data_IF_432121808177
#
_entry.id   IF_432121808177
#
_cell.length_a   1.000
_cell.length_b   1.000
_cell.length_c   1.000
_cell.angle_alpha   90.00
_cell.angle_beta   90.00
_cell.angle_gamma   90.00
#
_symmetry.space_group_name_H-M   'P 1'
#
loop_
_entity.id
_entity.type
_entity.pdbx_description
1 polymer ?
#
# COMPACT_ATOMS: atom_id res chain seq x y z
N UNK A 1 -3.20 0.20 -23.70
CA UNK A 1 -2.21 -0.39 -23.73
C UNK A 1 -0.97 0.39 -22.96
N UNK A 2 -0.56 0.31 -21.78
CA UNK A 2 0.51 1.19 -21.54
C UNK A 2 1.55 0.62 -22.24
N UNK A 3 2.90 0.91 -22.63
CA UNK A 3 3.64 0.14 -22.77
C UNK A 3 4.47 -0.62 -22.42
N UNK A 4 5.12 -1.37 -22.32
CA UNK A 4 5.97 -2.44 -21.42
C UNK A 4 6.77 -1.73 -20.67
N UNK A 5 7.28 -0.96 -21.36
CA UNK A 5 8.28 0.52 -20.70
C UNK A 5 7.70 0.57 -19.68
N UNK A 6 6.84 0.92 -19.34
CA UNK A 6 5.91 1.98 -17.78
C UNK A 6 6.26 0.75 -17.03
N UNK A 7 5.31 -0.30 -17.12
CA UNK A 7 5.97 -1.37 -16.25
C UNK A 7 7.15 -1.56 -15.68
N UNK A 8 8.06 -1.88 -16.98
CA UNK A 8 9.77 -1.39 -16.66
C UNK A 8 9.88 -0.76 -15.51
N UNK A 9 9.98 0.46 -16.15
CA UNK A 9 10.22 1.88 -14.91
C UNK A 9 9.75 1.87 -13.37
N UNK A 10 8.45 1.28 -13.45
CA UNK A 10 7.65 1.26 -11.89
C UNK A 10 8.57 0.20 -11.24
N UNK A 11 8.83 -0.76 -12.15
CA UNK A 11 9.99 -1.82 -11.68
C UNK A 11 10.97 -1.71 -10.67
N UNK A 12 11.80 -0.34 -11.89
CA UNK A 12 12.91 0.18 -11.31
C UNK A 12 12.93 1.00 -10.54
N UNK A 13 12.10 1.78 -10.45
CA UNK A 13 11.68 3.15 -9.03
C UNK A 13 11.36 2.22 -8.09
N UNK A 14 10.84 1.22 -7.85
CA UNK A 14 10.88 0.26 -6.48
C UNK A 14 11.85 -0.36 -6.03
N UNK A 15 12.78 -1.08 -7.27
CA UNK A 15 14.32 -1.79 -6.65
C UNK A 15 14.80 -0.19 -6.25
N UNK A 16 14.88 1.27 -7.00
CA UNK A 16 15.68 2.02 -6.52
C UNK A 16 15.08 2.51 -5.25
N UNK A 17 14.13 2.30 -4.59
CA UNK A 17 13.33 2.98 -3.91
C UNK A 17 14.06 2.41 -2.26
N UNK A 18 14.00 0.66 -2.72
CA UNK A 18 14.51 -0.03 -1.36
C UNK A 18 16.55 0.36 -1.23
N UNK A 19 16.71 0.67 -2.63
CA UNK A 19 18.18 1.21 -2.65
C UNK A 19 18.35 2.38 -1.80
N UNK A 20 17.74 2.80 -1.98
CA UNK A 20 17.64 4.47 -1.14
C UNK A 20 16.82 4.97 0.34
N UNK A 21 16.56 3.70 0.91
CA UNK A 21 15.81 3.21 2.35
C UNK A 21 14.56 4.15 1.86
N UNK A 22 14.02 4.53 0.77
CA UNK A 22 12.83 5.52 0.20
C UNK A 22 11.56 4.44 -0.07
N UNK A 23 10.15 4.71 0.74
CA UNK A 23 9.00 4.09 0.53
C UNK A 23 8.37 4.36 -0.68
N UNK A 24 7.33 3.83 -1.28
CA UNK A 24 6.60 4.11 -2.08
C UNK A 24 5.49 3.95 -1.87
N UNK A 25 4.35 5.02 -1.89
CA UNK A 25 2.98 5.17 -1.87
C UNK A 25 2.21 4.13 -3.00
N UNK A 26 2.18 3.04 -2.82
CA UNK A 26 2.08 1.56 -3.59
C UNK A 26 1.33 0.72 -2.88
N UNK A 27 -0.30 0.51 -3.41
CA UNK A 27 -1.16 -0.53 -2.87
C UNK A 27 -1.02 -1.99 -3.46
N UNK A 28 0.41 -2.24 -2.96
CA UNK A 28 0.60 -3.68 -4.04
C UNK A 28 0.13 -4.86 -2.68
N UNK A 29 -0.64 -5.66 -3.58
CA UNK A 29 -0.78 -7.12 -2.26
C UNK A 29 0.63 -7.87 -2.24
N UNK A 30 0.53 -8.29 -1.39
CA UNK A 30 1.34 -9.23 -0.91
C UNK A 30 1.82 -10.63 -1.68
N UNK A 31 1.05 -10.53 -2.95
CA UNK A 31 0.92 -11.94 -3.80
C UNK A 31 1.97 -11.40 -4.72
N UNK A 32 2.69 -9.88 -5.18
CA UNK A 32 3.38 -9.94 -5.54
C UNK A 32 4.69 -9.79 -5.50
N UNK A 33 5.09 -10.05 -3.82
CA UNK A 33 6.08 -10.16 -3.63
C UNK A 33 6.46 -11.32 -3.22
N UNK A 34 5.31 -12.00 -3.49
CA UNK A 34 5.64 -13.28 -3.01
C UNK A 34 6.30 -14.21 -5.10
N UNK A 35 5.51 -13.45 -5.46
CA UNK A 35 5.78 -13.75 -6.73
C UNK A 35 7.57 -12.85 -6.95
N UNK A 36 7.86 -11.92 -6.46
CA UNK A 36 8.98 -11.41 -6.80
C UNK A 36 10.21 -12.70 -6.62
N UNK A 37 9.51 -13.58 -5.45
CA UNK A 37 10.60 -14.34 -4.78
C UNK A 37 10.85 -15.91 -5.29
N UNK A 38 9.89 -15.73 -6.47
CA UNK A 38 9.66 -17.14 -6.79
C UNK A 38 8.34 -18.25 -6.16
N UNK A 39 7.80 -17.32 -5.14
CA UNK A 39 6.45 -18.38 -4.38
C UNK A 39 5.56 -18.40 -5.45
N UNK A 40 4.94 -18.90 -5.31
CA UNK A 40 3.58 -19.00 -6.03
C UNK A 40 2.47 -18.58 -5.31
N UNK A 41 1.10 -17.64 -5.41
CA UNK A 41 -0.02 -17.23 -5.05
C UNK A 41 -0.76 -18.59 -4.71
N UNK A 42 -1.77 -18.26 -3.10
CA UNK A 42 -2.98 -19.09 -3.37
C UNK A 42 -4.01 -18.51 -3.08
N UNK A 43 -4.69 -18.96 -2.42
CA UNK A 43 -6.30 -18.50 -1.90
C UNK A 43 -6.35 -18.17 -1.15
N UNK A 44 -5.78 -17.55 -0.23
CA UNK A 44 -5.72 -16.60 0.77
C UNK A 44 -4.85 -15.38 0.25
N UNK A 45 -3.89 -15.43 -0.78
CA UNK A 45 -3.69 -13.80 -1.51
C UNK A 45 -5.28 -13.52 -2.51
N UNK A 46 -5.39 -14.59 -2.90
CA UNK A 46 -7.08 -14.00 -4.01
C UNK A 46 -7.89 -13.60 -3.19
N UNK A 47 -7.89 -13.91 -1.99
CA UNK A 47 -8.94 -13.30 -1.08
C UNK A 47 -8.78 -11.95 -0.28
N UNK A 48 -6.88 -11.67 -0.27
CA UNK A 48 -7.09 -10.42 -0.09
C UNK A 48 -6.78 -9.78 -0.91
N UNK A 49 -6.79 -9.89 -2.18
CA UNK A 49 -6.90 -9.44 -3.76
C UNK A 49 -9.00 -8.88 -3.78
N UNK A 50 -9.37 -10.09 -4.05
CA UNK A 50 -10.58 -9.89 -3.75
C UNK A 50 -11.36 -10.93 -3.24
N UNK A 51 -12.11 -10.72 -2.05
CA UNK A 51 -12.29 -10.94 -0.44
C UNK A 51 -13.77 -11.83 -1.45
N UNK A 52 -14.28 -11.38 -2.54
CA UNK A 52 -15.63 -12.29 -2.69
C UNK A 52 -15.49 -13.35 -3.48
N UNK A 53 -14.70 -13.46 -4.63
CA UNK A 53 -13.97 -14.25 -5.27
C UNK A 53 -13.79 -15.36 -4.46
N UNK A 54 -12.60 -14.86 -3.84
CA UNK A 54 -11.83 -15.79 -2.04
C UNK A 54 -12.72 -16.73 -1.52
N UNK A 55 -13.27 -15.55 -1.24
CA UNK A 55 -14.59 -16.45 -0.28
C UNK A 55 -15.33 -17.40 -0.90
N UNK A 56 -15.53 -17.72 -1.86
CA UNK A 56 -17.17 -18.07 -3.16
C UNK A 56 -16.05 -19.30 -3.22
N UNK A 57 -14.80 -19.21 -3.67
CA UNK A 57 -13.84 -20.52 -4.03
C UNK A 57 -13.30 -21.10 -2.97
N UNK A 58 -13.23 -20.84 -1.56
CA UNK A 58 -13.47 -21.17 -0.19
C UNK A 58 -14.59 -22.55 -0.08
N UNK A 59 -15.65 -21.44 -0.05
CA UNK A 59 -17.20 -22.15 0.22
C UNK A 59 -17.36 -23.38 -1.03
N UNK A 60 -16.61 -22.96 -2.28
CA UNK A 60 -16.52 -24.47 -2.94
C UNK A 60 -15.91 -25.69 -2.54
N UNK A 61 -14.58 -25.35 -1.97
CA UNK A 61 -13.73 -25.97 -0.89
C UNK A 61 -14.27 -27.03 -0.21
N UNK A 62 -14.84 -26.19 0.67
CA UNK A 62 -15.66 -26.81 1.77
C UNK A 62 -16.98 -27.29 1.54
N UNK A 63 -17.03 -26.97 0.52
CA UNK A 63 -18.96 -27.59 -0.41
C UNK A 63 -18.85 -29.68 0.36
N UNK A 64 -19.62 -30.58 1.08
CA UNK A 64 -19.74 -31.79 1.33
C UNK A 64 -21.06 -32.23 0.50
N UNK A 65 -21.52 -31.50 -0.38
CA UNK A 65 -22.81 -32.05 -0.71
C UNK A 65 -22.67 -32.72 -1.84
N UNK A 66 -23.89 -33.73 -2.30
CA UNK A 66 -23.79 -34.58 -3.34
C UNK A 66 -23.79 -33.80 -4.67
N UNK A 67 -24.76 -32.26 -4.81
CA UNK A 67 -25.32 -31.95 -5.58
C UNK A 67 -23.74 -30.75 -5.77
N UNK A 68 -22.99 -30.63 -6.12
CA UNK A 68 -21.87 -29.13 -6.62
C UNK A 68 -22.23 -29.15 -7.52
N UNK A 69 -22.35 -30.24 -8.92
CA UNK A 69 -22.70 -29.49 -10.25
C UNK A 69 -23.64 -28.35 -10.10
N UNK A 70 -24.76 -28.61 -9.16
CA UNK A 70 -25.87 -28.01 -9.43
C UNK A 70 -25.62 -27.21 -8.61
N UNK A 71 -25.74 -27.16 -7.25
CA UNK A 71 -25.60 -26.10 -6.44
C UNK A 71 -24.63 -24.70 -7.08
N UNK A 72 -23.27 -25.42 -7.82
CA UNK A 72 -22.62 -24.48 -8.20
C UNK A 72 -22.49 -24.02 -10.36
N UNK A 73 -22.85 -24.99 -10.67
CA UNK A 73 -23.04 -24.80 -12.07
C UNK A 73 -21.51 -23.98 -12.84
N UNK A 74 -20.21 -24.73 -12.12
CA UNK A 74 -19.25 -24.07 -12.64
C UNK A 74 -18.57 -25.08 -13.47
N UNK A 75 -18.12 -24.42 -14.25
CA UNK A 75 -17.00 -25.30 -15.19
C UNK A 75 -15.49 -24.85 -15.39
N UNK A 76 -14.40 -25.41 -15.91
CA UNK A 76 -13.15 -24.69 -16.11
C UNK A 76 -13.26 -23.47 -17.15
N UNK A 77 -14.11 -22.94 -17.26
CA UNK A 77 -13.81 -21.28 -17.73
C UNK A 77 -14.44 -20.43 -17.30
N UNK A 78 -13.73 -18.96 -17.15
CA UNK A 78 -14.02 -17.80 -16.26
C UNK A 78 -14.66 -16.70 -18.03
N UNK A 79 -16.31 -15.77 -17.09
CA UNK A 79 -16.04 -14.91 -18.15
C UNK A 79 -15.82 -13.63 -17.59
N UNK A 80 -14.99 -12.97 -18.32
CA UNK A 80 -14.00 -11.60 -17.93
C UNK A 80 -14.50 -10.53 -18.76
N UNK A 81 -15.13 -9.39 -18.27
CA UNK A 81 -14.74 -8.15 -19.08
C UNK A 81 -13.52 -7.59 -19.28
N UNK A 82 -13.70 -7.69 -20.89
CA UNK A 82 -12.32 -7.15 -21.18
C UNK A 82 -13.00 -5.79 -22.16
N UNK A 83 -12.99 -4.33 -21.53
CA UNK A 83 -13.24 -3.40 -22.09
C UNK A 83 -14.92 -2.73 -22.37
N UNK A 84 -15.78 -3.54 -21.47
CA UNK A 84 -17.47 -4.03 -21.84
C UNK A 84 -17.37 -4.98 -23.10
N UNK A 85 -16.93 -5.85 -23.38
CA UNK A 85 -16.72 -7.30 -24.07
C UNK A 85 -16.51 -8.52 -23.04
N UNK A 86 -17.73 -9.08 -23.07
CA UNK A 86 -17.28 -10.43 -22.30
C UNK A 86 -16.81 -11.51 -23.06
N UNK A 87 -15.51 -12.03 -22.31
CA UNK A 87 -14.69 -12.90 -22.97
C UNK A 87 -14.59 -14.32 -22.05
N UNK A 88 -14.96 -15.27 -22.83
CA UNK A 88 -14.74 -16.98 -22.27
C UNK A 88 -13.36 -17.02 -22.15
N UNK A 89 -12.76 -17.02 -21.08
CA UNK A 89 -11.68 -17.81 -20.97
C UNK A 89 -11.19 -19.19 -20.25
N UNK A 90 -10.87 -20.34 -21.12
CA UNK A 90 -10.97 -21.31 -20.85
C UNK A 90 -9.45 -21.45 -19.63
N UNK A 91 -9.58 -22.12 -18.61
CA UNK A 91 -8.56 -22.51 -17.68
C UNK A 91 -7.84 -23.57 -18.25
N UNK A 92 -8.28 -24.47 -18.65
CA UNK A 92 -7.28 -25.86 -18.93
C UNK A 92 -8.29 -26.11 -20.13
N UNK A 93 -7.64 -26.96 -21.66
CA UNK A 93 -7.86 -27.12 -22.71
C UNK A 93 -9.26 -27.71 -22.32
N UNK A 94 -10.38 -27.10 -23.59
CA UNK A 94 -11.74 -27.64 -23.10
C UNK A 94 -12.10 -27.30 -22.00
N UNK A 95 -12.35 -26.42 -21.04
CA UNK A 95 -12.66 -26.48 -20.18
C UNK A 95 -13.86 -25.76 -19.82
N UNK A 96 -14.42 -24.92 -20.62
CA UNK A 96 -15.81 -25.02 -20.97
C UNK A 96 -16.75 -25.86 -21.20
N UNK A 97 -16.32 -27.42 -21.48
CA UNK A 97 -16.71 -28.46 -21.48
C UNK A 97 -16.77 -29.34 -20.24
N UNK A 98 -15.70 -28.57 -19.38
CA UNK A 98 -15.50 -29.57 -18.27
C UNK A 98 -16.26 -28.96 -16.80
N UNK A 99 -16.84 -29.78 -16.70
CA UNK A 99 -17.55 -29.49 -15.20
C UNK A 99 -16.71 -29.79 -13.44
N UNK A 100 -16.57 -28.67 -12.51
CA UNK A 100 -16.19 -28.94 -11.39
C UNK A 100 -17.08 -29.96 -10.09
N UNK A 101 -16.40 -30.85 -10.12
CA UNK A 101 -17.34 -31.68 -9.16
C UNK A 101 -15.94 -31.80 -7.96
N UNK A 102 -16.12 -32.73 -7.11
CA UNK A 102 -15.56 -32.83 -5.76
C UNK A 102 -14.36 -33.64 -6.10
N UNK A 103 -13.75 -34.38 -7.15
CA UNK A 103 -13.08 -34.83 -7.51
C UNK A 103 -11.65 -33.72 -8.00
N UNK A 104 -11.97 -32.68 -9.04
CA UNK A 104 -11.33 -31.75 -9.02
C UNK A 104 -11.66 -30.47 -8.82
N UNK A 105 -12.35 -30.01 -8.01
CA UNK A 105 -12.16 -28.73 -7.26
C UNK A 105 -11.56 -27.85 -6.89
N UNK A 106 -10.25 -28.41 -6.34
CA UNK A 106 -9.06 -28.56 -5.95
C UNK A 106 -8.52 -28.22 -7.32
N UNK A 107 -8.39 -28.27 -8.11
CA UNK A 107 -7.86 -28.16 -9.23
C UNK A 107 -8.38 -26.73 -9.82
N UNK A 108 -9.80 -27.15 -9.86
CA UNK A 108 -9.99 -25.85 -10.47
C UNK A 108 -10.10 -24.16 -9.52
N UNK A 109 -9.62 -24.21 -7.97
CA UNK A 109 -9.44 -23.10 -7.47
C UNK A 109 -7.70 -22.82 -7.83
N UNK A 110 -6.87 -24.08 -7.88
CA UNK A 110 -5.83 -23.98 -8.16
C UNK A 110 -5.22 -23.23 -9.71
N UNK A 111 -5.94 -23.77 -10.91
CA UNK A 111 -6.00 -22.62 -12.16
C UNK A 111 -7.01 -21.88 -12.07
N UNK A 112 -7.84 -21.42 -10.98
CA UNK A 112 -8.27 -20.11 -11.33
C UNK A 112 -7.62 -18.97 -10.22
N UNK A 113 -6.86 -19.35 -9.02
CA UNK A 113 -5.69 -18.71 -8.84
C UNK A 113 -4.33 -18.19 -9.80
N UNK A 114 -3.85 -19.46 -10.51
CA UNK A 114 -2.93 -19.22 -10.98
C UNK A 114 -3.45 -18.59 -12.45
N UNK A 115 -4.62 -18.14 -13.01
CA UNK A 115 -5.19 -17.56 -14.07
C UNK A 115 -4.99 -16.03 -13.41
N UNK A 116 -5.26 -15.73 -12.14
CA UNK A 116 -5.62 -14.14 -11.77
C UNK A 116 -4.39 -13.72 -11.83
N UNK A 117 -3.25 -14.23 -10.99
CA UNK A 117 -2.10 -13.80 -10.94
C UNK A 117 -0.72 -13.69 -11.82
N UNK A 118 -0.90 -15.23 -12.73
CA UNK A 118 0.26 -15.39 -13.43
C UNK A 118 -0.48 -15.15 -15.42
N UNK A 119 -1.27 -15.59 -15.78
CA UNK A 119 -1.65 -15.47 -17.09
C UNK A 119 -2.56 -14.78 -17.45
N UNK A 120 -3.14 -13.61 -16.37
CA UNK A 120 -4.14 -12.20 -16.68
C UNK A 120 -3.27 -11.30 -16.85
N UNK A 121 -2.25 -11.69 -16.11
CA UNK A 121 -0.90 -10.34 -15.86
C UNK A 121 0.81 -10.38 -16.63
N UNK A 122 0.64 -11.41 -17.06
CA UNK A 122 1.69 -12.10 -17.54
C UNK A 122 2.76 -11.05 -17.86
N UNK A 123 2.21 -10.54 -19.05
CA UNK A 123 3.09 -9.26 -19.76
C UNK A 123 3.94 -8.29 -18.98
N UNK A 124 2.46 -7.80 -18.25
CA UNK A 124 3.19 -6.63 -17.39
C UNK A 124 3.90 -6.80 -16.49
N UNK A 125 3.58 -8.03 -15.52
CA UNK A 125 4.04 -8.49 -14.33
C UNK A 125 5.59 -8.84 -14.41
N UNK A 126 5.86 -9.50 -16.19
CA UNK A 126 7.50 -9.87 -16.49
C UNK A 126 8.16 -8.15 -16.56
N UNK A 127 7.38 -7.32 -17.12
CA UNK A 127 8.32 -6.24 -17.22
C UNK A 127 8.35 -5.41 -16.19
N UNK A 128 7.77 -5.46 -15.16
CA UNK A 128 7.91 -5.33 -13.98
C UNK A 128 9.32 -6.31 -13.19
N UNK A 129 8.46 -7.08 -12.97
CA UNK A 129 9.89 -8.29 -12.64
C UNK A 129 11.30 -8.14 -13.09
N UNK A 130 11.23 -7.76 -14.45
CA UNK A 130 12.57 -7.33 -15.04
C UNK A 130 13.18 -6.05 -14.36
N UNK A 131 12.50 -5.04 -14.04
CA UNK A 131 13.21 -3.82 -14.04
C UNK A 131 13.38 -3.75 -12.35
N UNK A 132 12.70 -4.62 -11.31
CA UNK A 132 13.14 -4.65 -10.21
C UNK A 132 14.18 -5.28 -10.29
N UNK A 133 14.39 -6.55 -10.46
CA UNK A 133 15.26 -7.45 -10.55
C UNK A 133 16.90 -6.59 -11.19
N UNK A 134 16.39 -5.27 -12.17
CA UNK A 134 17.67 -4.82 -12.84
C UNK A 134 18.29 -4.18 -11.65
N UNK A 135 17.92 -3.48 -10.42
CA UNK A 135 18.57 -2.90 -9.49
C UNK A 135 18.28 -4.02 -7.98
N UNK A 136 17.61 -4.81 -7.90
CA UNK A 136 17.35 -5.77 -6.59
C UNK A 136 18.31 -6.97 -7.26
N UNK A 137 19.08 -7.73 -8.06
CA UNK A 137 19.10 -8.85 -8.45
C UNK A 137 20.42 -9.72 -7.52
N UNK A 138 20.50 -9.77 -5.95
CA UNK A 138 21.31 -9.42 -5.60
C UNK A 138 20.58 -11.01 -4.85
N UNK A 139 21.45 -12.12 -4.67
CA UNK A 139 21.20 -13.27 -3.70
C UNK A 139 20.23 -13.05 -2.00
N UNK A 140 20.62 -11.96 -1.33
CA UNK A 140 20.15 -11.07 -0.70
C UNK A 140 19.00 -11.05 -0.57
N UNK A 141 18.52 -11.06 -1.95
CA UNK A 141 16.90 -10.96 -2.17
C UNK A 141 15.63 -12.15 -1.04
N UNK A 142 16.51 -13.70 -1.92
CA UNK A 142 16.28 -14.52 -1.37
C UNK A 142 15.96 -14.68 -0.07
N UNK A 143 16.59 -13.89 1.21
CA UNK A 143 16.64 -14.04 2.04
C UNK A 143 15.47 -13.64 3.21
N UNK A 144 14.36 -12.32 2.06
CA UNK A 144 13.17 -12.30 2.70
C UNK A 144 12.34 -12.65 2.31
N UNK A 145 11.25 -12.58 3.67
CA UNK A 145 10.05 -12.85 3.23
C UNK A 145 8.72 -12.11 2.56
N UNK A 146 7.84 -12.58 2.06
CA UNK A 146 7.15 -11.42 1.37
C UNK A 146 6.74 -9.93 2.06
N UNK A 147 6.52 -10.59 3.33
CA UNK A 147 6.11 -9.29 4.30
C UNK A 147 7.31 -8.53 4.25
N UNK A 148 8.50 -9.34 4.65
CA UNK A 148 9.65 -8.05 4.79
C UNK A 148 10.12 -7.27 3.16
N UNK A 149 9.58 -7.75 1.86
CA UNK A 149 10.23 -7.67 1.40
C UNK A 149 8.77 -6.54 0.82
N UNK A 150 7.94 -6.67 1.29
CA UNK A 150 6.89 -5.76 0.97
C UNK A 150 6.89 -4.40 1.83
N UNK A 151 7.17 -4.55 3.15
CA UNK A 151 7.32 -3.36 4.23
C UNK A 151 8.73 -2.77 3.96
N UNK A 152 9.81 -3.00 3.46
CA UNK A 152 10.98 -2.44 2.16
C UNK A 152 10.84 -1.41 1.25
N UNK A 153 9.69 -1.95 0.43
CA UNK A 153 8.63 -1.15 -0.96
C UNK A 153 8.02 0.19 -0.49
N UNK A 154 7.03 -0.78 0.60
CA UNK A 154 5.53 0.44 0.56
C UNK A 154 5.52 0.44 2.48
N UNK A 155 6.41 0.21 2.83
CA UNK A 155 6.48 1.11 4.18
C UNK A 155 5.76 -0.19 5.09
N UNK A 156 5.66 0.26 6.46
CA UNK A 156 5.55 -0.37 7.87
C UNK A 156 4.14 0.63 8.36
N UNK A 157 3.06 -0.50 8.73
CA UNK A 157 1.75 0.75 9.26
C UNK A 157 1.83 -0.05 11.01
N UNK A 158 3.43 -0.20 11.38
CA UNK A 158 3.56 -0.58 12.65
C UNK A 158 4.58 1.08 13.23
N UNK A 159 3.57 1.93 14.47
CA UNK A 159 4.19 3.17 14.52
C UNK A 159 4.64 2.85 16.12
N UNK A 160 5.78 3.70 16.35
CA UNK A 160 6.46 4.25 17.68
C UNK A 160 6.15 5.86 17.40
N UNK A 161 4.84 5.78 17.97
CA UNK A 161 4.94 7.85 17.83
C UNK A 161 5.54 8.34 18.99
N UNK A 162 6.12 8.23 19.66
CA UNK A 162 7.08 8.73 20.85
C UNK A 162 8.48 8.92 19.98
N UNK A 163 8.57 7.93 18.92
CA UNK A 163 9.96 8.04 17.91
C UNK A 163 10.04 9.39 17.19
N UNK A 164 8.76 9.97 17.00
CA UNK A 164 8.37 11.14 15.38
C UNK A 164 8.91 12.22 16.11
N UNK A 165 8.57 12.89 17.78
CA UNK A 165 9.31 14.00 18.27
C UNK A 165 11.20 13.75 18.74
N UNK A 166 11.21 12.53 18.73
CA UNK A 166 12.93 12.30 18.78
C UNK A 166 13.48 12.69 17.83
N UNK A 167 13.42 12.02 16.24
CA UNK A 167 13.45 12.67 15.01
C UNK A 167 13.46 13.65 14.29
N UNK A 168 12.48 14.78 15.29
CA UNK A 168 12.35 15.71 14.79
C UNK A 168 13.16 17.00 15.00
N UNK A 169 13.72 17.56 14.33
CA UNK A 169 14.44 18.64 14.03
C UNK A 169 13.95 19.98 14.02
N UNK A 170 14.28 21.03 14.81
CA UNK A 170 13.33 22.70 14.01
C UNK A 170 14.80 23.85 14.27
N UNK A 171 13.96 24.55 12.98
CA UNK A 171 14.65 25.87 12.43
C UNK A 171 14.11 26.92 13.23
N UNK A 172 14.55 28.02 13.02
CA UNK A 172 14.50 30.01 13.59
C UNK A 172 14.24 29.65 15.10
N UNK A 173 12.58 30.33 15.26
CA UNK A 173 12.56 30.59 16.95
C UNK A 173 12.74 29.31 17.39
N UNK A 174 11.88 27.74 16.74
CA UNK A 174 11.55 26.80 17.19
C UNK A 174 12.64 26.21 17.82
N UNK A 175 12.61 25.58 19.07
CA UNK A 175 13.21 24.40 19.44
C UNK A 175 12.31 23.24 20.47
N UNK A 176 13.07 22.11 21.19
CA UNK A 176 11.91 21.23 21.48
C UNK A 176 10.78 21.53 22.73
N UNK A 177 10.92 22.51 23.45
CA UNK A 177 10.43 23.54 24.68
C UNK A 177 9.97 24.37 24.07
N UNK A 178 9.95 25.32 23.25
CA UNK A 178 9.53 26.28 22.46
C UNK A 178 7.53 25.91 22.69
N UNK A 179 7.43 27.28 23.20
CA UNK A 179 5.17 26.89 23.91
C UNK A 179 4.49 26.10 22.50
N UNK A 180 4.77 26.80 21.34
CA UNK A 180 3.90 26.21 20.82
C UNK A 180 4.22 24.66 19.91
N UNK A 181 5.47 24.57 20.08
CA UNK A 181 6.07 22.77 19.73
C UNK A 181 5.73 22.16 20.69
N UNK A 182 5.98 22.61 22.35
CA UNK A 182 5.24 21.86 23.15
C UNK A 182 3.81 21.23 22.81
N UNK A 183 2.94 22.51 22.30
CA UNK A 183 1.43 22.30 22.14
C UNK A 183 1.64 21.27 21.15
N UNK A 184 2.01 21.33 19.90
CA UNK A 184 2.10 20.72 19.03
C UNK A 184 2.12 19.03 19.25
N UNK A 185 2.72 18.73 19.85
CA UNK A 185 3.34 17.87 20.32
C UNK A 185 2.19 16.69 21.17
N UNK A 186 1.34 17.96 22.37
CA UNK A 186 0.45 17.89 23.01
C UNK A 186 -0.48 17.45 22.30
N UNK A 187 -1.04 18.10 21.44
CA UNK A 187 -2.02 17.85 20.21
C UNK A 187 -2.09 16.71 19.32
N UNK A 188 -1.09 16.49 18.63
CA UNK A 188 -0.27 15.17 18.16
C UNK A 188 -0.37 13.82 19.02
N UNK A 189 0.22 14.03 20.05
CA UNK A 189 0.11 12.70 20.57
C UNK A 189 -0.58 12.32 21.67
N UNK A 190 -1.56 12.96 22.56
CA UNK A 190 -2.18 13.16 22.99
C UNK A 190 -3.68 13.37 22.98
N UNK A 191 -4.09 14.33 22.13
CA UNK A 191 -5.54 14.48 21.79
C UNK A 191 -6.22 13.54 20.20
N UNK A 192 -4.99 13.56 19.48
CA UNK A 192 -5.03 13.30 18.48
C UNK A 192 -5.76 11.33 18.00
N UNK A 193 -6.39 11.14 17.86
CA UNK A 193 -6.93 9.76 17.47
C UNK A 193 -5.22 9.20 16.72
N UNK A 194 -5.23 7.70 16.45
CA UNK A 194 -4.09 7.03 15.49
C UNK A 194 -4.85 7.36 14.15
N UNK A 195 -5.80 7.11 13.83
CA UNK A 195 -6.53 7.61 12.31
C UNK A 195 -5.48 9.10 12.36
N UNK A 196 -5.93 10.07 12.78
CA UNK A 196 -5.69 11.76 12.50
C UNK A 196 -3.76 11.49 12.68
N UNK A 197 -3.15 11.19 13.65
CA UNK A 197 -2.09 10.65 13.38
C UNK A 197 -1.39 10.02 12.12
N UNK A 198 -2.10 8.73 11.45
CA UNK A 198 -1.61 8.55 10.08
C UNK A 198 -2.16 9.58 9.32
N UNK A 199 -3.14 10.55 8.68
CA UNK A 199 -3.12 11.50 8.30
C UNK A 199 -2.67 12.83 8.39
N UNK A 200 -2.23 13.28 9.35
CA UNK A 200 -0.91 14.04 9.83
C UNK A 200 0.43 13.42 9.19
N UNK A 201 0.80 12.18 9.19
CA UNK A 201 1.51 11.47 8.63
C UNK A 201 1.68 11.91 7.06
N UNK A 202 0.40 11.41 6.38
CA UNK A 202 0.48 11.71 5.43
C UNK A 202 0.20 12.92 4.37
N UNK A 203 -0.22 13.84 5.49
CA UNK A 203 0.18 15.65 5.30
C UNK A 203 1.48 15.64 5.04
N UNK A 204 2.16 15.11 5.75
CA UNK A 204 3.43 16.14 6.26
C UNK A 204 4.75 15.51 5.17
N UNK A 205 4.48 14.17 4.79
CA UNK A 205 5.29 12.97 4.11
C UNK A 205 4.85 12.30 2.92
N UNK A 206 3.58 12.85 2.57
CA UNK A 206 2.79 12.41 1.50
C UNK A 206 2.59 10.49 1.45
N UNK A 207 2.39 9.68 2.44
CA UNK A 207 2.34 8.73 2.96
C UNK A 207 2.30 8.52 4.30
N UNK A 208 0.88 7.67 4.14
CA UNK A 208 0.36 7.45 5.94
C UNK A 208 1.17 5.69 6.39
N UNK A 209 2.11 5.89 5.81
CA UNK A 209 3.41 4.93 6.33
C UNK A 209 4.82 4.93 6.71
N UNK A 210 5.18 4.50 7.44
CA UNK A 210 6.66 4.78 7.56
C UNK A 210 7.45 3.77 7.09
N UNK A 211 8.87 3.86 6.80
CA UNK A 211 10.09 2.82 6.39
C UNK A 211 10.35 1.77 7.91
N UNK A 212 10.29 0.78 7.50
CA UNK A 212 10.59 -0.33 8.20
C UNK A 212 11.75 -0.24 9.09
N UNK A 213 12.96 0.69 9.07
CA UNK A 213 13.41 1.39 10.35
C UNK A 213 13.07 1.81 11.13
N UNK A 214 11.38 2.16 11.13
CA UNK A 214 11.00 2.84 11.87
C UNK A 214 10.98 4.84 11.84
N UNK A 215 10.74 5.89 12.40
CA UNK A 215 10.93 7.25 12.34
C UNK A 215 12.29 7.54 12.28
N UNK A 216 13.59 6.64 12.84
CA UNK A 216 14.93 7.00 12.82
C UNK A 216 14.93 7.61 11.24
N UNK A 217 14.74 7.36 10.96
CA UNK A 217 15.11 7.40 9.04
C UNK A 217 14.11 8.34 8.66
N UNK A 218 13.05 8.65 9.38
CA UNK A 218 12.39 10.32 8.67
C UNK A 218 12.96 11.46 9.26
N UNK A 219 13.83 12.27 8.92
CA UNK A 219 14.23 13.66 9.48
C UNK A 219 12.90 14.49 8.76
N UNK A 220 12.29 14.71 10.00
CA UNK A 220 11.73 15.99 10.07
C UNK A 220 12.06 16.84 10.70
N UNK A 221 11.39 18.35 9.94
CA UNK A 221 12.09 19.53 10.39
C UNK A 221 10.49 20.15 10.41
N UNK A 222 10.70 20.77 11.69
CA UNK A 222 9.38 21.97 11.86
C UNK A 222 10.27 23.58 11.64
N UNK A 223 9.41 24.52 10.96
CA UNK A 223 10.55 25.56 11.25
C UNK A 223 9.04 27.00 11.10
N UNK A 224 9.06 28.03 11.90
CA UNK A 224 8.42 28.55 11.60
C UNK A 224 7.78 29.38 10.22
N UNK A 225 6.49 29.84 10.33
CA UNK A 225 5.39 30.50 9.43
C UNK A 225 5.92 31.58 10.04
N UNK A 226 6.03 32.46 9.38
CA UNK A 226 6.48 34.45 9.96
C UNK A 226 4.69 34.76 9.76
N UNK A 227 3.62 34.38 9.80
CA UNK A 227 2.00 34.38 9.89
C UNK A 227 1.23 34.28 10.80
N UNK A 228 0.04 35.00 10.97
CA UNK A 228 -0.82 34.98 12.30
C UNK A 228 -1.87 33.89 12.31
N UNK A 229 -2.69 33.63 13.18
CA UNK A 229 -3.18 32.91 13.37
C UNK A 229 -4.22 32.26 12.67
N UNK A 230 -4.67 33.08 11.64
CA UNK A 230 -5.59 32.67 9.75
C UNK A 230 -5.12 31.56 9.29
N UNK A 231 -3.14 31.52 9.40
CA UNK A 231 -2.98 30.51 8.28
C UNK A 231 -3.45 29.17 8.76
N UNK A 232 -3.29 28.30 7.71
CA UNK A 232 -3.15 26.78 8.13
C UNK A 232 -1.60 26.29 8.49
N UNK A 233 -1.11 25.36 8.76
CA UNK A 233 0.15 24.80 8.73
C UNK A 233 0.20 24.24 7.35
N UNK A 234 1.30 24.33 6.35
CA UNK A 234 1.69 23.67 5.38
C UNK A 234 2.80 22.78 5.09
N UNK A 235 2.82 22.03 4.55
CA UNK A 235 3.70 20.75 4.36
C UNK A 235 4.64 20.80 3.00
N UNK A 236 5.83 20.61 3.09
CA UNK A 236 6.55 20.14 1.88
C UNK A 236 6.92 18.53 1.99
N UNK A 237 6.32 17.86 1.38
CA UNK A 237 6.27 16.66 1.68
C UNK A 237 7.93 15.90 0.91
N UNK A 238 8.28 16.38 -0.34
CA UNK A 238 9.33 15.95 -0.51
C UNK A 238 10.65 16.37 0.61
N UNK A 239 10.97 17.27 1.47
CA UNK A 239 11.15 17.37 2.36
C UNK A 239 10.97 16.99 4.06
N UNK A 240 9.81 16.75 3.88
CA UNK A 240 9.57 16.39 5.30
C UNK A 240 9.50 17.50 6.25
N UNK A 241 9.31 18.61 5.46
CA UNK A 241 9.05 20.23 6.50
C UNK A 241 7.83 20.32 6.63
N UNK A 242 7.36 20.75 8.04
CA UNK A 242 6.50 21.34 8.51
C UNK A 242 6.75 22.82 8.79
N UNK A 243 6.21 24.12 7.80
CA UNK A 243 5.89 25.31 8.09
C UNK A 243 4.41 25.33 9.10
N UNK A 244 5.05 25.85 10.53
CA UNK A 244 3.98 25.83 11.46
C UNK A 244 4.21 27.10 11.91
N UNK A 245 3.06 27.84 11.85
CA UNK A 245 2.54 29.09 12.19
C UNK A 245 2.64 29.26 13.63
N UNK A 246 3.02 30.61 14.42
CA UNK A 246 3.48 31.11 15.44
C UNK A 246 1.97 31.62 16.43
N UNK A 247 1.16 30.27 16.59
CA UNK A 247 0.19 30.42 16.98
C UNK A 247 -0.31 31.22 18.65
N UNK A 248 -1.41 32.03 18.74
CA UNK A 248 -0.85 32.48 19.89
C UNK A 248 -1.83 32.07 20.95
N UNK A 249 -2.37 30.69 20.43
CA UNK A 249 -3.13 29.94 21.92
C UNK A 249 -2.90 28.33 21.19
N UNK A 250 -3.17 27.10 22.26
CA UNK A 250 -3.16 25.54 21.73
C UNK A 250 -4.22 25.52 21.14
N UNK A 251 -5.30 25.70 21.36
CA UNK A 251 -6.81 26.21 20.85
C UNK A 251 -6.57 26.30 19.63
N UNK A 252 -6.30 27.52 18.65
CA UNK A 252 -6.08 28.10 17.45
C UNK A 252 -4.73 26.82 16.75
N UNK A 253 -4.01 26.45 17.26
CA UNK A 253 -3.06 25.46 17.23
C UNK A 253 -4.02 23.72 16.68
N UNK A 254 -4.74 23.85 17.53
CA UNK A 254 -5.28 22.34 17.42
C UNK A 254 -6.12 22.29 16.42
N UNK A 255 -7.20 23.58 16.13
CA UNK A 255 -7.94 23.64 15.38
C UNK A 255 -7.65 23.65 13.36
N UNK A 256 -6.35 24.26 13.77
CA UNK A 256 -5.42 24.55 12.45
C UNK A 256 -4.72 23.51 11.96
N UNK A 257 -4.72 22.98 12.89
CA UNK A 257 -3.58 21.45 12.20
C UNK A 257 -5.08 20.73 11.96
N UNK A 258 -5.77 20.14 12.91
CA UNK A 258 -7.38 19.06 12.37
C UNK A 258 -7.71 19.60 11.08
N UNK A 259 -7.69 21.03 11.23
CA UNK A 259 -8.23 21.30 9.56
C UNK A 259 -7.41 21.23 8.15
N UNK A 260 -5.84 21.20 8.46
CA UNK A 260 -4.72 20.98 7.31
C UNK A 260 -4.71 19.48 7.50
N UNK A 261 -4.92 18.43 8.05
CA UNK A 261 -4.83 17.15 8.34
C UNK A 261 -6.33 16.79 7.34
N UNK A 262 -7.08 17.15 7.80
CA UNK A 262 -8.21 16.45 6.95
C UNK A 262 -8.64 16.66 5.94
N UNK A 263 -7.90 17.79 4.73
CA UNK A 263 -8.24 18.83 3.90
C UNK A 263 -7.01 18.42 2.62
N UNK A 264 -6.53 17.35 2.91
CA UNK A 264 -5.42 16.44 2.44
C UNK A 264 -5.88 15.80 1.00
N UNK A 265 -7.21 15.59 1.04
CA UNK A 265 -7.00 14.56 -0.35
C UNK A 265 -8.32 15.69 -1.19
N UNK A 266 -7.57 15.53 -2.35
CA UNK A 266 -8.23 16.15 -3.67
C UNK A 266 -7.59 17.97 -3.78
N UNK A 267 -7.77 18.29 -4.95
CA UNK A 267 -7.48 19.60 -5.25
C UNK A 267 -8.52 20.38 -4.51
N UNK A 268 -8.46 20.66 -3.25
CA UNK A 268 -9.49 21.53 -2.29
C UNK A 268 -9.91 22.94 -2.98
N UNK A 269 -10.79 23.19 -3.76
CA UNK A 269 -11.37 24.82 -4.83
C UNK A 269 -11.36 25.13 -3.07
N UNK A 270 -10.61 26.37 -2.85
CA UNK A 270 -11.11 27.72 -1.75
C UNK A 270 -11.17 28.64 -3.24
#
# INVERSE_FOLDING_TARGET
MESDSVFLMVGILCGLAIYNSIIVDLSFPLAMFRKLLGEKPGLDDLQELDPIVGRSLQQLLDYEGQDIMDAFCLNFSLDIDFFGENRRVDLIPNGSEIMVTHENKNSYVDKYVDYVFNRSCEAPYRAFERGFHQVCAGHALKFFRPMELQALVVGSDVFNWSELRQNTSYQGVYWDHHPVIEWFWEVLLNEFSVEDKKKFLRFLTGCDRIPIVGFSSLKITIQPMNSGDEYLPVAHTCANLLDLPLYSSKEILAQKLSVAIQQTEGFGLV
#
